data_IF_826972112488
#
_entry.id   IF_826972112488
#
_cell.length_a   1.000
_cell.length_b   1.000
_cell.length_c   1.000
_cell.angle_alpha   90.00
_cell.angle_beta   90.00
_cell.angle_gamma   90.00
#
_symmetry.space_group_name_H-M   'P 1'
#
loop_
_entity.id
_entity.type
_entity.pdbx_description
1 polymer ?
#
# COMPACT_ATOMS: atom_id res chain seq x y z
N UNK A 1 -12.98 -12.37 0.35
CA UNK A 1 -13.13 -13.19 1.79
C UNK A 1 -11.89 -13.23 2.73
N UNK A 2 -10.62 -14.05 1.98
CA UNK A 2 -9.53 -14.31 2.90
C UNK A 2 -8.70 -13.01 3.16
N UNK A 3 -8.75 -11.80 2.07
CA UNK A 3 -8.51 -10.78 1.93
C UNK A 3 -8.90 -10.14 3.42
N UNK A 4 -10.40 -9.31 3.32
CA UNK A 4 -10.77 -8.92 4.54
C UNK A 4 -10.95 -9.29 6.05
N UNK A 5 -10.72 -10.97 5.80
CA UNK A 5 -10.66 -11.69 7.08
C UNK A 5 -9.16 -11.03 7.86
N UNK A 6 -8.25 -11.36 7.17
CA UNK A 6 -6.57 -11.27 7.21
C UNK A 6 -6.99 -9.77 7.61
N UNK A 7 -7.31 -8.62 7.10
CA UNK A 7 -6.63 -7.38 7.25
C UNK A 7 -7.48 -6.91 8.80
N UNK A 8 -8.56 -7.52 8.77
CA UNK A 8 -9.33 -7.86 10.38
C UNK A 8 -8.63 -7.59 11.64
N UNK A 9 -7.70 -9.16 11.26
CA UNK A 9 -7.16 -9.73 12.06
C UNK A 9 -5.58 -8.74 12.35
N UNK A 10 -5.31 -8.40 11.19
CA UNK A 10 -4.17 -7.59 11.59
C UNK A 10 -4.04 -6.32 12.06
N UNK A 11 -5.67 -5.93 12.06
CA UNK A 11 -6.26 -4.25 12.43
C UNK A 11 -6.43 -4.49 13.84
N UNK A 12 -6.99 -5.90 14.36
CA UNK A 12 -6.88 -6.51 15.84
C UNK A 12 -5.23 -6.68 16.36
N UNK A 13 -4.73 -7.18 15.79
CA UNK A 13 -3.76 -7.44 16.18
C UNK A 13 -2.24 -6.05 16.77
N UNK A 14 -2.46 -5.11 15.89
CA UNK A 14 -2.19 -3.87 15.57
C UNK A 14 -2.84 -3.26 16.99
N UNK A 15 -4.12 -2.66 17.58
CA UNK A 15 -4.98 -2.17 18.41
C UNK A 15 -3.86 -2.56 19.87
N UNK A 16 -4.35 -4.29 19.52
CA UNK A 16 -3.81 -5.40 21.08
C UNK A 16 -2.63 -4.93 21.43
N UNK A 17 -1.24 -4.43 20.47
CA UNK A 17 0.38 -4.00 20.82
C UNK A 17 1.11 -2.70 21.14
N UNK A 18 -0.40 -2.28 21.62
CA UNK A 18 0.24 -0.71 22.12
C UNK A 18 1.31 0.30 21.21
N UNK A 19 1.50 0.46 20.08
CA UNK A 19 1.94 1.13 19.69
C UNK A 19 0.61 1.15 18.48
N UNK A 20 1.05 2.89 18.13
CA UNK A 20 -0.66 3.11 17.33
C UNK A 20 -0.38 3.14 16.25
N UNK A 21 -1.93 2.51 15.68
CA UNK A 21 -2.17 1.85 14.72
C UNK A 21 -1.89 2.12 13.55
N UNK A 22 -2.59 3.66 13.48
CA UNK A 22 -1.44 4.91 12.81
C UNK A 22 0.12 4.70 12.14
N UNK A 23 0.98 4.26 13.20
CA UNK A 23 2.46 4.04 12.50
C UNK A 23 2.59 2.66 11.39
N UNK A 24 1.33 1.99 11.33
CA UNK A 24 1.33 1.46 10.15
C UNK A 24 0.20 1.09 9.47
N UNK A 25 -0.77 1.50 9.69
CA UNK A 25 -2.11 1.82 8.63
C UNK A 25 -2.55 3.00 8.78
N UNK A 26 -2.24 4.04 7.53
CA UNK A 26 -2.58 5.27 7.35
C UNK A 26 -4.76 4.92 7.52
N UNK A 27 -5.16 5.23 8.40
CA UNK A 27 -6.98 5.24 8.39
C UNK A 27 -6.99 5.10 6.46
N UNK A 28 -7.93 3.54 6.91
CA UNK A 28 -8.16 3.32 5.90
C UNK A 28 -9.35 4.23 4.74
N UNK A 29 -9.79 5.15 5.53
CA UNK A 29 -10.79 6.58 5.25
C UNK A 29 -9.84 8.08 4.66
N UNK A 30 -8.73 8.09 5.35
CA UNK A 30 -7.36 8.67 4.68
C UNK A 30 -7.28 7.83 3.15
N UNK A 31 -6.48 6.99 3.22
CA UNK A 31 -6.07 6.18 2.21
C UNK A 31 -7.26 6.57 1.13
N UNK A 32 -8.59 6.24 1.00
CA UNK A 32 -9.46 6.13 -0.21
C UNK A 32 -9.37 7.73 -0.64
N UNK A 33 -9.36 8.53 0.76
CA UNK A 33 -9.94 10.13 0.28
C UNK A 33 -8.40 10.34 -0.97
N UNK A 34 -7.60 9.95 -0.30
CA UNK A 34 -6.16 10.62 -0.93
C UNK A 34 -6.22 9.69 -2.49
N UNK A 35 -6.41 8.66 -2.80
CA UNK A 35 -6.66 8.01 -3.88
C UNK A 35 -7.77 8.58 -5.03
N UNK A 36 -8.90 8.95 -4.33
CA UNK A 36 -9.96 9.79 -4.86
C UNK A 36 -8.89 11.24 -5.50
N UNK A 37 -8.62 11.73 -4.41
CA UNK A 37 -7.89 13.29 -5.25
C UNK A 37 -6.90 13.08 -6.11
N UNK A 38 -5.85 11.84 -6.29
CA UNK A 38 -4.94 12.04 -6.87
C UNK A 38 -5.29 11.05 -8.29
N UNK A 39 -6.63 11.38 -8.71
CA UNK A 39 -7.30 10.37 -9.86
C UNK A 39 -6.13 9.32 -10.78
N UNK A 40 -5.52 8.52 -10.49
CA UNK A 40 -4.09 8.28 -10.98
C UNK A 40 -4.88 7.38 -12.05
N UNK A 41 -4.16 7.59 -13.25
CA UNK A 41 -4.24 7.22 -14.84
C UNK A 41 -3.61 5.63 -14.78
N UNK A 42 -4.26 5.04 -16.00
CA UNK A 42 -3.33 4.27 -17.10
C UNK A 42 -2.25 4.14 -17.10
N UNK A 43 -0.83 3.89 -17.20
CA UNK A 43 -0.05 4.04 -17.66
C UNK A 43 1.06 4.95 -16.26
N UNK A 44 0.40 5.26 -14.86
CA UNK A 44 1.04 6.44 -14.21
C UNK A 44 1.79 4.87 -13.45
N UNK A 45 2.61 5.64 -13.01
CA UNK A 45 4.02 5.21 -11.88
C UNK A 45 3.37 5.69 -10.46
N UNK A 46 3.43 4.82 -9.89
CA UNK A 46 2.68 5.63 -7.97
C UNK A 46 3.40 5.08 -7.28
N UNK A 47 4.29 6.61 -6.53
CA UNK A 47 5.19 5.98 -5.57
C UNK A 47 5.15 6.42 -3.87
N UNK A 48 5.10 5.60 -2.82
CA UNK A 48 4.94 6.45 -1.87
C UNK A 48 6.03 6.05 -0.88
N UNK A 49 6.76 6.72 -0.06
CA UNK A 49 7.96 6.71 0.43
C UNK A 49 8.24 6.19 1.61
N UNK A 50 6.82 6.14 2.14
CA UNK A 50 6.01 5.61 3.25
C UNK A 50 5.42 4.89 3.62
N UNK A 51 5.52 3.24 2.56
CA UNK A 51 4.18 3.00 2.13
C UNK A 51 3.75 2.02 3.12
N UNK A 52 4.00 1.93 4.43
CA UNK A 52 3.73 1.48 5.90
C UNK A 52 3.22 -0.10 4.76
N UNK A 53 1.54 -0.79 5.82
CA UNK A 53 1.47 -1.76 5.05
C UNK A 53 0.40 -1.43 3.44
N UNK A 54 1.44 -0.75 2.48
CA UNK A 54 1.30 -0.67 1.18
C UNK A 54 -0.29 -0.26 0.79
N UNK A 55 -0.99 0.26 2.01
CA UNK A 55 -2.44 0.23 1.62
C UNK A 55 -2.73 1.81 0.47
N UNK A 56 -2.19 2.36 0.77
CA UNK A 56 -2.60 3.53 -0.12
C UNK A 56 -2.00 3.23 -1.73
N UNK A 57 -1.21 2.70 -2.11
CA UNK A 57 -0.44 2.22 -3.39
C UNK A 57 -1.77 1.03 -3.38
N UNK A 58 -2.16 0.09 -2.94
CA UNK A 58 -3.57 -0.85 -3.50
C UNK A 58 -5.02 0.10 -3.64
N UNK A 59 -5.12 1.18 -3.09
CA UNK A 59 -6.65 1.99 -3.02
C UNK A 59 -6.37 2.97 -4.50
N UNK A 60 -4.87 3.18 -4.64
CA UNK A 60 -4.63 3.97 -5.97
C UNK A 60 -4.82 2.97 -7.35
N UNK A 61 -4.15 1.87 -7.46
CA UNK A 61 -4.20 0.19 -8.31
C UNK A 61 -5.74 0.32 -8.64
N UNK A 62 -6.75 0.09 -7.24
CA UNK A 62 -8.23 0.13 -7.67
C UNK A 62 -8.79 1.05 -7.88
N UNK A 63 -8.35 2.64 -7.87
CA UNK A 63 -9.01 3.36 -8.56
C UNK A 63 -9.08 3.39 -9.90
N UNK A 64 -7.43 2.84 -10.50
CA UNK A 64 -7.19 2.85 -12.35
C UNK A 64 -8.63 1.77 -12.47
N UNK A 65 -8.24 0.96 -12.16
CA UNK A 65 -9.05 -0.21 -12.47
C UNK A 65 -11.03 -0.04 -12.43
N UNK A 66 -11.19 0.70 -11.50
CA UNK A 66 -12.74 1.76 -11.49
C UNK A 66 -12.73 2.79 -12.85
N UNK A 67 -11.80 2.74 -13.18
CA UNK A 67 -12.11 4.19 -13.96
C UNK A 67 -11.27 3.92 -15.68
N UNK A 68 -10.85 3.10 -15.26
CA UNK A 68 -10.49 2.22 -17.12
C UNK A 68 -10.79 0.82 -16.96
N UNK A 69 -11.60 0.48 -16.76
CA UNK A 69 -12.51 -0.77 -17.72
C UNK A 69 -11.52 -2.11 -16.89
N UNK A 70 -11.17 -2.18 -15.67
CA UNK A 70 -10.53 -2.95 -15.30
C UNK A 70 -9.06 -2.51 -14.87
N UNK A 71 -8.86 -1.99 -15.59
CA UNK A 71 -6.75 -1.80 -16.17
C UNK A 71 -6.22 -2.08 -15.51
N UNK A 72 -4.77 -3.40 -15.28
CA UNK A 72 -3.62 -3.07 -14.09
C UNK A 72 -2.48 -2.53 -14.60
N UNK A 73 -2.59 -1.87 -15.95
CA UNK A 73 -1.43 -1.01 -16.32
C UNK A 73 -1.14 0.41 -15.34
N UNK A 74 -1.01 -0.09 -14.36
CA UNK A 74 -0.17 1.28 -13.19
C UNK A 74 1.09 0.05 -12.59
N UNK A 75 2.02 1.30 -12.32
CA UNK A 75 3.24 0.56 -11.11
C UNK A 75 3.33 1.25 -10.18
N UNK A 76 3.29 0.31 -8.91
CA UNK A 76 3.44 0.48 -7.64
C UNK A 76 4.59 0.20 -6.53
N UNK A 77 5.45 1.78 -6.71
CA UNK A 77 6.58 1.92 -5.86
C UNK A 77 6.45 2.07 -4.61
N UNK A 78 7.14 1.32 -3.59
CA UNK A 78 7.04 1.48 -2.39
C UNK A 78 8.10 1.32 -1.90
N UNK A 79 8.61 1.94 -0.25
CA UNK A 79 9.87 2.16 0.75
C UNK A 79 9.37 2.07 1.71
N UNK A 80 9.97 0.93 2.93
CA UNK A 80 9.25 0.91 4.39
C UNK A 80 10.52 0.29 5.18
N UNK A 81 10.75 1.25 6.33
CA UNK A 81 11.95 1.09 7.37
C UNK A 81 11.64 -0.31 8.09
N UNK A 82 10.64 -0.34 8.41
CA UNK A 82 10.19 -1.38 8.95
C UNK A 82 9.89 -2.73 8.67
N UNK A 83 10.90 -3.68 9.08
CA UNK A 83 10.88 -5.09 7.81
C UNK A 83 9.22 -5.59 8.79
N UNK A 84 9.07 -5.93 9.03
CA UNK A 84 7.75 -6.48 9.65
C UNK A 84 6.16 -6.00 8.38
N UNK A 85 6.35 -4.63 8.76
CA UNK A 85 5.39 -3.66 7.82
C UNK A 85 6.06 -3.96 6.43
N UNK A 86 7.10 -3.83 6.45
CA UNK A 86 7.39 -4.01 4.58
C UNK A 86 6.93 -5.62 4.74
N UNK A 87 6.87 -6.63 5.15
CA UNK A 87 6.64 -7.76 5.13
C UNK A 87 4.93 -7.83 4.85
N UNK A 88 3.98 -6.97 5.48
CA UNK A 88 2.52 -6.66 5.83
C UNK A 88 2.29 -6.46 4.19
N UNK A 89 3.13 -5.57 4.16
CA UNK A 89 3.45 -4.94 2.12
C UNK A 89 2.50 -5.88 1.49
N UNK A 90 4.14 -6.43 1.42
CA UNK A 90 4.61 -7.27 0.31
C UNK A 90 2.96 -8.83 0.56
N UNK A 91 2.88 -9.24 1.67
CA UNK A 91 1.19 -10.49 1.85
C UNK A 91 0.38 -9.03 1.55
N UNK A 92 -0.26 -8.04 1.47
CA UNK A 92 -1.08 -7.06 0.98
C UNK A 92 -1.24 -7.25 -0.61
N UNK A 93 -0.26 -7.15 -1.08
CA UNK A 93 0.25 -6.73 -2.83
C UNK A 93 -0.09 -8.10 -3.03
N UNK A 94 -0.13 -9.26 -2.42
CA UNK A 94 -0.33 -10.80 -3.09
C UNK A 94 -1.21 -10.95 -2.88
N UNK A 95 -2.12 -10.48 -1.43
CA UNK A 95 -3.49 -11.34 -1.43
C UNK A 95 -4.43 -10.49 -1.87
N UNK A 96 -4.19 -9.64 -2.80
CA UNK A 96 -5.11 -8.57 -3.42
C UNK A 96 -5.03 -8.48 -5.18
N UNK A 97 -3.39 -9.56 -5.58
CA UNK A 97 -3.51 -9.67 -6.57
C UNK A 97 -2.72 -8.44 -7.69
N UNK A 98 -2.24 -7.63 -7.20
CA UNK A 98 -1.34 -6.67 -7.25
C UNK A 98 0.20 -6.93 -7.80
N UNK A 99 0.24 -7.61 -9.15
CA UNK A 99 1.81 -8.23 -9.48
C UNK A 99 2.23 -7.27 -9.55
N UNK A 100 2.12 -6.07 -10.45
CA UNK A 100 3.29 -4.81 -10.54
C UNK A 100 3.75 -3.81 -9.76
N UNK A 101 4.22 -4.26 -8.79
CA UNK A 101 4.57 -3.91 -7.58
C UNK A 101 6.17 -3.70 -7.36
N UNK A 102 6.74 -2.64 -6.54
CA UNK A 102 8.02 -3.23 -6.23
C UNK A 102 8.34 -2.11 -5.13
N UNK A 103 8.27 -2.75 -3.91
CA UNK A 103 8.25 -2.37 -2.95
C UNK A 103 9.54 -2.85 -2.11
N UNK A 104 10.61 -1.75 -1.05
CA UNK A 104 11.40 -2.51 -1.23
C UNK A 104 11.38 -1.79 0.43
N UNK A 105 12.36 -2.81 1.30
CA UNK A 105 12.34 -2.72 1.78
C UNK A 105 13.97 -1.70 2.84
N UNK A 106 13.64 -0.35 3.54
CA UNK A 106 15.10 0.52 3.60
C UNK A 106 14.67 1.55 4.57
N UNK A 107 15.40 2.39 5.03
CA UNK A 107 14.86 3.95 5.54
C UNK A 107 15.28 4.89 4.37
N UNK A 108 14.24 5.64 4.13
CA UNK A 108 14.07 5.94 2.58
C UNK A 108 14.63 7.72 2.44
N UNK A 109 14.93 8.12 3.80
CA UNK A 109 16.18 9.27 3.95
C UNK A 109 17.42 8.81 4.25
N UNK A 110 17.88 7.67 4.45
CA UNK A 110 19.64 7.20 4.82
C UNK A 110 19.83 6.83 3.37
N UNK A 111 18.63 5.77 3.02
CA UNK A 111 19.39 5.11 1.42
C UNK A 111 18.11 5.20 0.67
N UNK A 112 17.41 6.06 0.01
CA UNK A 112 16.62 6.12 -1.07
C UNK A 112 17.01 5.04 -1.97
N UNK A 113 16.38 3.82 -2.42
CA UNK A 113 16.25 2.83 -2.83
C UNK A 113 15.11 3.05 -4.20
N UNK A 114 14.72 4.02 -4.35
CA UNK A 114 13.69 3.78 -5.20
C UNK A 114 13.87 5.64 -6.13
N UNK A 115 14.37 5.37 -7.84
CA UNK A 115 14.20 6.65 -8.51
C UNK A 115 13.21 6.24 -9.51
N UNK A 116 11.91 6.62 -8.80
CA UNK A 116 10.86 6.60 -9.97
C UNK A 116 10.27 7.94 -10.33
#
# INVERSE_FOLDING_TARGET
>A
MISNAYECLIKHFAVGSGKSAGEFYPPAEVSDLLSTLLEPKEGDSIYDPACGSGSLLMKCSKQVQKNFNGSKKNALYGQEAIGSTWSLAQMNMFLHGEDNHYIEWGDTIRNPKLQV
#
